data_IF_499886889541
#
_entry.id   IF_499886889541
#
_cell.length_a   1.000
_cell.length_b   1.000
_cell.length_c   1.000
_cell.angle_alpha   90.00
_cell.angle_beta   90.00
_cell.angle_gamma   90.00
#
_symmetry.space_group_name_H-M   'P 1'
#
loop_
_entity.id
_entity.type
_entity.pdbx_description
1 polymer ?
#
# COMPACT_ATOMS: atom_id res chain seq x y z
N UNK A 1 21.02 1.63 4.02
CA UNK A 1 21.44 2.39 3.02
C UNK A 1 20.25 2.66 1.86
N UNK A 2 20.40 4.34 1.65
CA UNK A 2 18.88 3.83 0.31
C UNK A 2 20.15 4.76 -1.13
N UNK A 3 19.59 4.02 -2.16
CA UNK A 3 20.37 4.09 -3.40
C UNK A 3 18.97 4.97 -4.57
N UNK A 4 19.44 5.65 -4.82
CA UNK A 4 18.40 6.65 -5.30
C UNK A 4 19.00 6.70 -6.43
N UNK A 5 18.33 6.40 -7.34
CA UNK A 5 18.34 5.77 -9.20
C UNK A 5 20.02 5.86 -9.68
N UNK A 6 20.33 4.89 -9.23
CA UNK A 6 21.77 3.93 -9.28
C UNK A 6 22.04 4.88 -11.30
N UNK A 7 22.93 5.35 -11.18
CA UNK A 7 23.23 4.99 -12.59
C UNK A 7 23.94 3.88 -13.37
N UNK A 8 24.59 3.40 -12.05
CA UNK A 8 24.95 2.24 -12.54
C UNK A 8 25.10 1.18 -11.33
N UNK A 9 24.43 -0.01 -11.13
CA UNK A 9 25.14 -1.05 -9.45
C UNK A 9 25.01 -2.46 -10.52
N UNK A 10 25.86 -2.98 -9.58
CA UNK A 10 26.05 -4.55 -10.21
C UNK A 10 25.88 -5.20 -8.89
N UNK A 11 24.98 -6.53 -8.92
CA UNK A 11 25.04 -7.74 -7.84
C UNK A 11 25.79 -8.96 -8.29
N UNK A 12 26.60 -9.22 -7.66
CA UNK A 12 27.01 -10.68 -8.19
C UNK A 12 26.71 -11.71 -7.13
N UNK A 13 26.57 -13.02 -8.04
CA UNK A 13 25.79 -14.19 -6.83
C UNK A 13 24.95 -13.25 -5.53
N UNK A 14 23.64 -12.71 -6.11
CA UNK A 14 22.64 -12.51 -5.07
C UNK A 14 21.58 -13.50 -5.58
N UNK A 15 20.57 -13.81 -4.21
CA UNK A 15 19.69 -14.31 -4.50
C UNK A 15 18.23 -13.91 -4.57
N UNK A 16 17.41 -14.59 -5.21
CA UNK A 16 16.15 -13.81 -5.69
C UNK A 16 15.69 -14.47 -4.92
N UNK A 17 14.15 -13.24 -3.86
CA UNK A 17 13.82 -14.20 -3.02
C UNK A 17 12.71 -14.79 -3.17
N UNK A 18 12.12 -15.77 -2.76
CA UNK A 18 11.44 -16.82 -3.74
C UNK A 18 11.35 -17.70 -4.46
N UNK A 19 12.62 -17.29 -5.29
CA UNK A 19 12.97 -18.01 -6.02
C UNK A 19 14.38 -19.47 -5.49
N UNK A 20 14.02 -20.81 -5.29
CA UNK A 20 14.80 -21.88 -4.83
C UNK A 20 16.22 -21.72 -6.14
N UNK A 21 17.29 -22.29 -5.83
CA UNK A 21 17.93 -22.73 -6.57
C UNK A 21 19.64 -22.01 -6.65
N UNK A 22 19.81 -21.85 -7.87
CA UNK A 22 21.47 -20.60 -8.17
C UNK A 22 20.98 -19.26 -7.74
N UNK A 23 22.05 -18.82 -7.40
CA UNK A 23 21.90 -17.28 -7.12
C UNK A 23 22.49 -16.52 -8.65
N UNK A 24 21.52 -15.65 -8.27
CA UNK A 24 21.93 -14.18 -10.06
C UNK A 24 23.02 -13.12 -9.89
N UNK A 25 23.49 -12.84 -10.84
CA UNK A 25 24.26 -12.04 -11.34
C UNK A 25 23.18 -10.44 -12.16
N UNK A 26 23.35 -9.26 -11.37
CA UNK A 26 22.00 -8.81 -11.49
C UNK A 26 22.79 -7.33 -11.68
N UNK A 27 22.28 -6.90 -13.40
CA UNK A 27 23.13 -5.41 -13.16
C UNK A 27 21.65 -4.11 -13.74
N UNK A 28 22.30 -3.19 -12.94
CA UNK A 28 20.79 -1.62 -12.95
C UNK A 28 21.64 -0.92 -13.70
N UNK A 29 21.38 -0.03 -14.77
CA UNK A 29 21.28 1.00 -15.17
C UNK A 29 20.16 1.78 -15.31
N UNK A 30 20.47 3.15 -15.34
CA UNK A 30 19.69 4.21 -15.39
C UNK A 30 18.32 3.63 -14.82
N UNK A 31 18.86 3.61 -12.98
CA UNK A 31 17.57 3.05 -12.43
C UNK A 31 16.68 1.89 -13.05
N UNK A 32 16.77 1.01 -14.00
CA UNK A 32 16.23 -0.03 -14.96
C UNK A 32 17.40 -1.53 -14.14
N UNK A 33 16.63 -2.41 -14.16
CA UNK A 33 17.30 -3.70 -14.20
C UNK A 33 17.59 -3.99 -15.87
N UNK A 34 19.03 -4.07 -16.12
CA UNK A 34 19.36 -3.96 -17.99
C UNK A 34 20.05 -5.49 -18.03
N UNK A 35 20.49 -6.46 -16.65
CA UNK A 35 20.60 -8.06 -17.10
C UNK A 35 20.02 -8.66 -15.10
N UNK A 36 19.70 -9.60 -15.85
CA UNK A 36 19.02 -10.30 -14.63
C UNK A 36 19.55 -11.97 -14.88
N UNK A 37 20.67 -12.53 -14.81
CA UNK A 37 21.01 -13.73 -15.34
C UNK A 37 21.47 -14.81 -14.00
N UNK A 38 20.94 -16.19 -14.21
CA UNK A 38 21.77 -16.77 -13.22
C UNK A 38 23.45 -16.99 -13.43
N UNK A 39 24.12 -16.79 -12.26
CA UNK A 39 25.30 -17.06 -11.90
C UNK A 39 26.23 -17.93 -12.25
N UNK A 40 27.15 -18.17 -13.34
CA UNK A 40 28.03 -19.05 -13.53
C UNK A 40 29.00 -19.78 -12.49
N UNK A 41 28.74 -20.62 -12.75
CA UNK A 41 29.76 -20.87 -11.31
C UNK A 41 31.47 -20.97 -11.42
N UNK A 42 31.76 -20.09 -10.34
CA UNK A 42 32.74 -19.10 -10.05
C UNK A 42 34.00 -20.21 -9.03
N UNK A 43 34.80 -20.34 -9.77
CA UNK A 43 35.70 -21.15 -9.31
C UNK A 43 36.41 -19.88 -8.68
N UNK A 44 35.92 -19.44 -7.10
CA UNK A 44 36.61 -18.73 -5.84
C UNK A 44 37.49 -19.74 -5.18
N UNK A 45 38.90 -19.06 -5.20
CA UNK A 45 39.61 -19.61 -4.22
C UNK A 45 39.21 -18.91 -3.08
N UNK A 46 38.34 -19.16 -2.06
CA UNK A 46 37.61 -18.73 -1.11
C UNK A 46 38.47 -18.66 0.08
N UNK A 47 39.35 -17.48 0.31
CA UNK A 47 39.80 -17.47 1.36
C UNK A 47 38.59 -16.95 2.52
N UNK A 48 37.57 -16.18 2.07
CA UNK A 48 36.48 -16.23 2.87
C UNK A 48 35.26 -16.32 2.75
N UNK A 49 34.13 -17.07 3.42
CA UNK A 49 32.78 -16.99 3.07
C UNK A 49 32.35 -15.60 2.47
N UNK A 50 31.83 -15.61 1.18
CA UNK A 50 31.05 -14.58 0.86
C UNK A 50 29.79 -14.22 1.70
N UNK A 51 29.32 -13.55 2.14
CA UNK A 51 28.18 -13.42 2.99
C UNK A 51 26.67 -13.50 1.69
N UNK A 52 26.15 -14.49 1.66
CA UNK A 52 25.12 -14.27 1.11
C UNK A 52 24.31 -13.24 1.25
N UNK A 53 23.53 -12.96 -0.42
CA UNK A 53 22.48 -11.85 0.17
C UNK A 53 21.56 -11.87 -1.35
N UNK A 54 20.52 -11.60 -0.48
CA UNK A 54 18.96 -11.29 -1.10
C UNK A 54 17.97 -10.15 -1.40
N UNK A 55 17.74 -10.36 -2.53
CA UNK A 55 17.19 -9.27 -3.46
C UNK A 55 15.59 -9.66 -3.39
N UNK A 56 14.97 -8.89 -3.55
CA UNK A 56 13.09 -9.16 -3.86
C UNK A 56 13.16 -7.44 -4.55
N UNK A 57 11.86 -7.97 -5.11
CA UNK A 57 11.23 -5.98 -5.52
C UNK A 57 10.49 -5.44 -4.97
N UNK A 58 10.79 -4.22 -4.56
CA UNK A 58 10.92 -3.13 -3.66
C UNK A 58 9.10 -3.66 -3.24
N UNK A 59 8.93 -3.40 -1.91
CA UNK A 59 6.91 -3.24 -1.52
C UNK A 59 6.32 -2.26 -1.97
N UNK A 60 5.13 -2.57 -2.21
CA UNK A 60 4.46 -1.49 -2.51
C UNK A 60 3.12 -1.77 -1.76
N UNK A 61 3.18 -0.57 -0.94
CA UNK A 61 1.65 -0.29 0.29
C UNK A 61 0.58 0.20 -0.59
N UNK A 62 -0.44 -0.66 -0.84
CA UNK A 62 -1.96 0.07 -1.28
C UNK A 62 -2.72 0.85 -0.79
N UNK A 63 -2.27 0.83 0.51
CA UNK A 63 -3.41 1.92 1.28
C UNK A 63 -2.69 2.93 2.76
N UNK A 64 -2.34 3.39 2.10
CA UNK A 64 -1.49 4.56 3.71
C UNK A 64 -2.59 6.28 3.64
N UNK A 65 -2.14 7.19 4.17
CA UNK A 65 -2.17 8.59 4.64
C UNK A 65 -1.13 9.09 4.79
N UNK A 66 -0.14 9.78 4.04
CA UNK A 66 0.97 10.17 4.13
C UNK A 66 1.24 11.64 4.81
N UNK A 67 -0.05 12.13 4.36
CA UNK A 67 -0.26 13.20 4.64
C UNK A 67 -0.70 13.52 6.18
N UNK A 68 -1.16 12.91 6.95
CA UNK A 68 -1.66 13.07 8.00
C UNK A 68 -0.54 13.14 8.79
N UNK A 69 -0.41 13.74 10.14
CA UNK A 69 0.40 13.63 11.46
C UNK A 69 -0.44 13.51 12.12
N UNK A 70 -1.53 13.61 12.69
CA UNK A 70 -2.19 13.24 13.83
C UNK A 70 -3.64 11.92 13.20
N UNK A 71 -4.48 11.54 14.65
CA UNK A 71 -5.28 10.59 14.17
C UNK A 71 -6.54 11.27 14.08
N UNK A 72 -6.87 12.50 14.93
CA UNK A 72 -7.80 13.72 14.88
C UNK A 72 -6.97 14.67 13.85
N UNK A 73 -7.58 14.47 13.02
CA UNK A 73 -7.76 15.67 11.64
C UNK A 73 -7.67 17.20 12.20
N UNK A 74 -8.25 17.54 13.32
CA UNK A 74 -8.42 18.42 14.45
C UNK A 74 -7.15 19.17 14.77
N UNK A 75 -6.56 18.16 15.15
CA UNK A 75 -5.24 18.33 15.82
C UNK A 75 -4.16 18.73 14.95
N UNK A 76 -4.82 18.09 13.79
CA UNK A 76 -3.57 18.63 12.48
C UNK A 76 -3.65 19.73 12.34
N UNK A 77 -5.14 20.16 12.15
CA UNK A 77 -5.46 21.82 11.61
C UNK A 77 -4.53 22.83 12.72
N UNK A 78 -4.44 22.35 13.90
CA UNK A 78 -3.71 23.07 15.14
C UNK A 78 -2.01 23.37 15.10
N UNK A 79 -1.47 22.71 13.86
CA UNK A 79 -0.13 22.48 13.63
C UNK A 79 0.62 23.94 12.56
N UNK A 80 1.97 24.21 13.00
CA UNK A 80 2.64 25.08 12.02
C UNK A 80 2.69 24.02 10.65
N UNK A 81 2.40 24.80 9.87
CA UNK A 81 2.52 24.06 8.49
C UNK A 81 4.00 23.16 8.14
N UNK A 82 4.97 24.04 8.75
CA UNK A 82 6.49 24.01 8.46
C UNK A 82 6.36 22.39 9.85
N UNK A 83 5.93 22.18 10.67
CA UNK A 83 5.91 21.27 11.22
C UNK A 83 5.38 19.72 10.52
N UNK A 84 4.31 20.01 10.26
CA UNK A 84 3.50 19.29 9.25
C UNK A 84 4.40 18.81 8.37
N UNK A 85 4.72 19.66 7.59
CA UNK A 85 6.04 19.31 6.71
C UNK A 85 6.64 18.68 6.70
N UNK A 86 7.68 18.56 7.79
CA UNK A 86 8.61 18.32 8.68
C UNK A 86 8.00 16.35 8.96
N UNK A 87 7.16 16.46 9.11
CA UNK A 87 6.69 15.03 9.61
C UNK A 87 5.73 13.90 8.66
N UNK A 88 5.42 15.20 7.69
CA UNK A 88 5.29 14.11 6.60
C UNK A 88 6.83 13.64 5.47
N UNK A 89 7.77 14.54 5.31
CA UNK A 89 9.06 14.11 5.09
C UNK A 89 9.32 12.95 5.93
N UNK A 90 9.60 12.59 6.91
CA UNK A 90 9.70 11.63 8.22
C UNK A 90 8.75 10.37 8.37
N UNK A 91 7.27 10.63 7.67
CA UNK A 91 6.72 9.54 7.86
C UNK A 91 7.59 9.07 5.91
N UNK A 92 7.74 9.47 4.96
CA UNK A 92 8.51 9.21 3.73
C UNK A 92 9.96 8.58 3.98
N UNK A 93 10.67 8.71 4.71
CA UNK A 93 12.00 8.75 5.18
C UNK A 93 11.12 7.09 5.75
N UNK A 94 10.73 7.12 6.76
CA UNK A 94 10.35 5.82 7.73
C UNK A 94 9.88 5.04 6.67
N UNK A 95 8.95 5.08 5.91
CA UNK A 95 8.39 3.84 5.16
C UNK A 95 9.36 3.38 4.30
N UNK A 96 10.47 4.41 3.41
CA UNK A 96 11.15 3.96 2.80
C UNK A 96 12.44 2.99 3.09
N UNK A 97 12.59 3.15 4.20
CA UNK A 97 13.50 2.33 5.45
C UNK A 97 13.07 0.64 5.71
N UNK A 98 11.31 0.43 5.70
CA UNK A 98 10.89 -0.62 5.39
C UNK A 98 10.90 -1.16 4.34
N UNK A 99 11.24 -1.08 2.93
CA UNK A 99 11.97 -1.80 1.86
C UNK A 99 10.28 -1.29 1.26
N UNK A 100 9.46 -0.08 1.60
CA UNK A 100 8.10 0.16 1.04
C UNK A 100 8.82 1.30 0.04
N UNK A 101 8.75 1.42 -1.30
CA UNK A 101 9.10 1.97 -2.77
C UNK A 101 8.28 2.73 -3.71
N UNK A 102 7.38 1.87 -3.27
CA UNK A 102 5.79 3.02 -4.20
C UNK A 102 4.73 2.83 -2.73
N UNK A 103 4.10 4.05 -3.01
CA UNK A 103 2.90 4.21 -1.83
C UNK A 103 1.38 4.49 -3.06
N UNK A 104 0.60 4.00 -2.70
CA UNK A 104 -0.64 4.96 -2.98
C UNK A 104 -1.50 5.82 -1.71
N UNK A 105 -1.40 6.63 -1.99
CA UNK A 105 -2.04 7.54 -0.67
C UNK A 105 -3.85 7.57 -0.68
N UNK A 106 -4.61 6.80 -0.04
CA UNK A 106 -5.64 6.82 0.14
C UNK A 106 -6.35 8.24 0.24
N UNK A 107 -5.99 9.32 0.47
CA UNK A 107 -6.38 10.70 0.48
C UNK A 107 -5.28 11.09 1.80
N UNK A 108 -5.37 12.85 1.33
CA UNK A 108 -4.70 13.71 2.13
C UNK A 108 -3.75 14.53 1.52
N UNK A 109 -2.85 13.57 0.72
CA UNK A 109 -1.53 14.38 0.12
C UNK A 109 -1.63 14.51 -1.05
N UNK A 110 -1.42 15.86 -1.34
CA UNK A 110 -1.80 16.56 -2.65
C UNK A 110 -0.38 16.18 -4.06
N UNK A 111 -0.53 15.73 -5.17
CA UNK A 111 0.77 16.15 -6.10
C UNK A 111 1.31 16.73 -5.54
N UNK A 112 1.34 18.27 -5.74
CA UNK A 112 1.72 19.21 -5.26
C UNK A 112 3.43 19.19 -4.27
N UNK A 113 1.82 18.25 -2.92
CA UNK A 113 3.28 18.56 -1.73
C UNK A 113 4.30 17.41 -2.34
N UNK A 114 3.95 16.21 -2.74
CA UNK A 114 4.88 14.98 -3.18
C UNK A 114 5.45 15.47 -3.95
N UNK A 115 5.69 15.97 -4.90
CA UNK A 115 6.58 16.69 -5.47
C UNK A 115 7.65 17.62 -4.95
N UNK A 116 7.31 18.55 -3.84
CA UNK A 116 7.82 19.01 -3.22
C UNK A 116 8.91 18.21 -2.10
N UNK A 117 8.25 17.19 -1.38
CA UNK A 117 8.63 16.14 -0.49
C UNK A 117 9.95 15.91 -1.22
N UNK A 118 9.96 14.96 -2.31
CA UNK A 118 10.26 14.36 -2.69
C UNK A 118 11.59 15.15 -3.50
N UNK A 119 11.69 16.11 -3.75
CA UNK A 119 12.66 17.26 -4.28
C UNK A 119 13.27 17.70 -3.39
N UNK A 120 12.98 18.56 -2.47
CA UNK A 120 13.30 18.91 -1.50
C UNK A 120 13.80 18.43 -0.20
N UNK A 121 12.92 16.94 0.80
CA UNK A 121 14.03 16.67 1.53
C UNK A 121 14.70 15.21 0.57
N UNK A 122 14.82 15.31 -0.24
CA UNK A 122 15.11 13.92 -1.64
C UNK A 122 14.80 12.65 -1.11
N UNK A 123 13.34 12.66 -0.93
CA UNK A 123 12.70 11.16 -0.40
C UNK A 123 12.15 10.30 -1.42
N UNK A 124 13.12 9.45 -1.99
CA UNK A 124 12.36 8.85 -3.55
C UNK A 124 11.31 7.75 -3.19
N UNK A 125 10.23 8.20 -2.22
CA UNK A 125 9.44 7.43 -2.20
C UNK A 125 8.32 7.75 -3.64
N UNK A 126 7.92 6.57 -4.54
CA UNK A 126 6.72 6.75 -5.56
C UNK A 126 5.31 6.43 -4.58
N UNK A 127 4.61 7.96 -5.66
CA UNK A 127 3.23 7.93 -4.55
C UNK A 127 2.07 8.14 -5.79
N UNK A 128 1.32 7.15 -5.88
CA UNK A 128 -0.09 7.73 -6.40
C UNK A 128 -0.62 8.09 -4.77
N UNK A 129 -1.68 9.22 -5.92
CA UNK A 129 -2.80 9.77 -4.67
C UNK A 129 -3.62 9.80 -5.30
N UNK A 130 -5.18 9.94 -4.54
CA UNK A 130 -6.08 10.28 -4.81
C UNK A 130 -6.36 11.70 -4.05
N UNK A 131 -5.65 12.01 -3.42
CA UNK A 131 -5.45 14.07 -2.72
C UNK A 131 -7.10 13.58 -1.85
N UNK A 132 -7.71 13.86 -1.97
CA UNK A 132 -8.94 14.20 -1.33
C UNK A 132 -9.83 12.76 -1.54
N UNK A 133 -10.69 12.67 -0.12
CA UNK A 133 -11.64 11.69 0.26
C UNK A 133 -13.28 11.74 -0.23
N UNK A 134 -13.83 11.50 -0.87
CA UNK A 134 -15.50 11.67 -0.82
C UNK A 134 -15.93 10.83 0.40
N UNK A 135 -16.91 11.82 0.98
CA UNK A 135 -17.64 11.05 2.12
C UNK A 135 -18.95 11.29 2.64
N UNK A 136 -19.41 11.18 3.59
CA UNK A 136 -21.21 11.41 3.47
C UNK A 136 -21.26 12.80 3.61
N UNK A 137 -20.54 13.81 4.20
CA UNK A 137 -20.64 15.13 3.44
C UNK A 137 -20.95 15.61 2.54
N UNK A 138 -20.23 14.65 1.36
CA UNK A 138 -20.63 14.91 -0.31
C UNK A 138 -21.84 14.39 -0.92
N UNK A 139 -22.62 13.57 0.04
CA UNK A 139 -24.08 12.92 -0.81
C UNK A 139 -25.09 14.15 -0.38
N UNK A 140 -24.75 15.08 -1.81
CA UNK A 140 -25.57 16.17 -1.73
C UNK A 140 -26.09 16.11 -3.00
N UNK A 141 -26.41 14.84 -3.88
CA UNK A 141 -26.82 14.54 -5.21
C UNK A 141 -25.58 14.71 -6.26
N UNK A 142 -26.03 14.05 -7.33
CA UNK A 142 -24.93 14.06 -8.56
C UNK A 142 -24.50 15.70 -8.50
N UNK A 143 -25.29 16.45 -8.70
CA UNK A 143 -24.54 17.62 -9.21
C UNK A 143 -23.42 18.37 -8.19
N UNK A 144 -23.45 18.36 -7.17
CA UNK A 144 -22.26 18.57 -5.94
C UNK A 144 -21.51 17.68 -6.67
N UNK A 145 -21.59 16.44 -6.55
CA UNK A 145 -20.05 15.43 -6.55
C UNK A 145 -19.81 15.62 -7.92
N UNK A 146 -20.37 16.12 -9.22
CA UNK A 146 -19.32 16.70 -10.25
C UNK A 146 -18.40 17.64 -9.53
N UNK A 147 -19.26 18.81 -9.18
CA UNK A 147 -18.01 19.95 -8.94
C UNK A 147 -17.07 19.27 -7.73
N UNK A 148 -17.59 18.48 -6.83
CA UNK A 148 -16.23 18.01 -6.17
C UNK A 148 -15.19 17.00 -7.00
N UNK A 149 -15.75 15.93 -7.70
CA UNK A 149 -14.76 15.53 -8.95
C UNK A 149 -13.93 16.49 -9.78
N UNK A 150 -14.53 17.60 -10.58
CA UNK A 150 -13.98 18.37 -10.76
C UNK A 150 -12.82 19.05 -10.06
N UNK A 151 -13.14 19.24 -8.75
CA UNK A 151 -11.59 19.39 -7.82
C UNK A 151 -10.62 18.79 -7.42
N UNK A 152 -11.20 17.44 -7.69
CA UNK A 152 -10.10 16.34 -7.49
C UNK A 152 -8.86 16.54 -8.57
N UNK A 153 -9.86 16.31 -10.20
CA UNK A 153 -8.92 16.25 -11.18
C UNK A 153 -7.97 17.43 -11.33
N UNK A 154 -8.55 18.73 -10.67
CA UNK A 154 -7.92 19.80 -11.01
C UNK A 154 -6.84 19.56 -10.21
N UNK A 155 -6.10 18.81 -9.24
CA UNK A 155 -5.15 18.68 -8.07
C UNK A 155 -4.01 17.34 -8.78
N UNK A 156 -4.39 17.19 -10.07
CA UNK A 156 -3.92 15.97 -10.99
C UNK A 156 -3.69 14.98 -10.31
N UNK A 157 -4.67 14.63 -9.41
CA UNK A 157 -4.87 13.20 -8.62
C UNK A 157 -4.97 11.57 -9.88
N UNK A 158 -4.06 11.04 -9.41
CA UNK A 158 -4.46 9.74 -10.47
C UNK A 158 -5.81 8.67 -9.90
N UNK A 159 -6.43 8.75 -8.68
CA UNK A 159 -7.33 8.12 -8.05
C UNK A 159 -8.81 9.03 -7.59
N UNK A 160 -9.60 8.19 -7.24
CA UNK A 160 -10.93 8.80 -6.36
C UNK A 160 -10.93 7.72 -5.41
N UNK A 161 -10.88 8.66 -4.05
CA UNK A 161 -11.34 7.87 -2.99
C UNK A 161 -12.86 7.85 -2.23
N UNK A 162 -13.40 6.66 -2.81
CA UNK A 162 -14.94 6.85 -1.62
C UNK A 162 -14.79 6.25 -0.65
N UNK A 163 -15.40 7.48 0.47
CA UNK A 163 -15.91 6.59 2.16
C UNK A 163 -16.89 6.34 1.76
N UNK A 164 -17.28 4.95 1.43
CA UNK A 164 -18.56 4.16 0.96
C UNK A 164 -19.34 3.98 2.43
N UNK A 165 -18.58 3.47 3.59
CA UNK A 165 -19.41 3.64 4.69
C UNK A 165 -18.61 3.79 6.02
N UNK A 166 -19.09 4.07 6.91
CA UNK A 166 -18.26 4.77 8.18
C UNK A 166 -16.84 4.10 8.87
N UNK A 167 -16.31 4.17 9.44
CA UNK A 167 -14.84 3.71 9.79
C UNK A 167 -14.50 3.66 11.33
N UNK A 168 -13.48 4.01 11.21
CA UNK A 168 -13.13 4.37 13.17
C UNK A 168 -12.94 5.10 13.46
N UNK A 169 -13.32 6.45 12.37
CA UNK A 169 -13.46 8.31 12.76
C UNK A 169 -13.72 8.71 13.87
N UNK A 170 -15.27 7.91 14.00
CA UNK A 170 -16.10 8.67 15.58
C UNK A 170 -16.74 7.24 15.67
N UNK A 171 -17.18 7.38 17.32
CA UNK A 171 -18.30 6.25 17.50
C UNK A 171 -19.33 6.26 16.84
N UNK A 172 -20.00 7.30 16.72
CA UNK A 172 -21.05 7.38 16.10
C UNK A 172 -20.93 7.01 14.40
N UNK A 173 -20.07 6.74 13.87
CA UNK A 173 -20.45 6.09 12.47
C UNK A 173 -20.80 4.71 12.47
N UNK A 174 -21.87 4.73 11.02
CA UNK A 174 -22.16 3.11 10.73
C UNK A 174 -21.50 2.96 9.84
N UNK A 175 -20.87 1.45 10.51
CA UNK A 175 -19.87 0.99 9.40
C UNK A 175 -20.24 -0.03 8.06
N UNK A 176 -21.49 -0.78 7.67
CA UNK A 176 -22.07 -1.09 6.97
C UNK A 176 -22.91 -0.48 6.07
N UNK A 177 -23.13 1.03 7.32
CA UNK A 177 -24.35 1.29 6.19
C UNK A 177 -24.05 2.60 5.10
N UNK A 178 -24.18 2.55 3.58
CA UNK A 178 -24.02 3.56 2.96
C UNK A 178 -23.64 5.12 3.49
N UNK A 179 -23.14 5.76 2.89
CA UNK A 179 -22.40 7.06 2.97
C UNK A 179 -23.20 7.90 1.75
N UNK A 180 -23.56 7.24 0.50
CA UNK A 180 -23.93 7.98 -0.48
C UNK A 180 -25.59 6.64 -1.04
N UNK A 181 -26.09 7.44 -1.79
CA UNK A 181 -27.03 6.54 -2.40
C UNK A 181 -26.38 5.74 -3.80
N UNK A 182 -27.08 4.83 -3.80
CA UNK A 182 -26.53 3.38 -5.32
C UNK A 182 -26.28 4.77 -6.52
N UNK A 183 -27.58 5.52 -6.50
CA UNK A 183 -27.09 6.42 -7.90
C UNK A 183 -26.04 7.53 -7.79
N UNK A 184 -25.84 8.11 -6.83
CA UNK A 184 -24.26 8.65 -6.59
C UNK A 184 -23.15 8.46 -6.55
N UNK A 185 -23.49 6.98 -5.99
CA UNK A 185 -21.96 5.85 -5.82
C UNK A 185 -21.49 5.80 -7.11
N UNK A 186 -22.82 5.13 -8.71
CA UNK A 186 -22.70 4.32 -9.53
C UNK A 186 -22.36 6.08 -10.24
N UNK A 187 -22.54 6.98 -10.01
CA UNK A 187 -22.25 8.95 -10.96
C UNK A 187 -20.39 8.24 -10.30
N UNK A 188 -20.08 8.54 -9.39
CA UNK A 188 -18.78 8.46 -9.09
C UNK A 188 -17.97 7.77 -9.79
N UNK A 189 -18.12 6.61 -9.67
CA UNK A 189 -17.70 5.31 -10.33
C UNK A 189 -17.13 5.97 -11.90
N UNK A 190 -18.69 6.50 -12.98
CA UNK A 190 -18.30 6.51 -14.34
C UNK A 190 -17.59 7.60 -14.32
N UNK A 191 -18.14 8.55 -13.66
CA UNK A 191 -17.20 9.85 -14.05
C UNK A 191 -16.04 9.69 -13.80
N UNK A 192 -15.58 8.45 -12.71
CA UNK A 192 -13.95 9.03 -12.66
C UNK A 192 -13.36 7.96 -13.59
N UNK A 193 -14.14 7.17 -14.09
CA UNK A 193 -13.78 6.25 -15.11
C UNK A 193 -13.53 7.01 -16.45
N UNK A 194 -14.61 7.74 -17.08
CA UNK A 194 -14.87 8.89 -18.24
C UNK A 194 -13.56 9.65 -18.29
N UNK A 195 -12.83 9.91 -17.08
CA UNK A 195 -11.83 11.17 -16.87
C UNK A 195 -10.72 9.98 -16.46
N UNK A 196 -10.23 8.76 -17.29
CA UNK A 196 -9.17 8.15 -16.89
C UNK A 196 -8.93 7.93 -15.53
N UNK A 197 -9.09 8.15 -14.36
CA UNK A 197 -9.53 8.13 -12.85
C UNK A 197 -9.51 6.36 -12.38
N UNK A 198 -8.72 6.14 -11.69
CA UNK A 198 -9.33 5.01 -11.04
C UNK A 198 -9.69 5.07 -9.60
N UNK A 199 -10.65 3.87 -8.73
CA UNK A 199 -11.38 4.16 -7.83
C UNK A 199 -11.03 3.43 -6.58
N UNK A 200 -10.88 3.97 -5.66
CA UNK A 200 -10.80 2.82 -4.55
C UNK A 200 -11.64 3.27 -3.21
N UNK A 201 -12.32 2.12 -2.93
CA UNK A 201 -13.92 2.25 -1.74
C UNK A 201 -13.64 1.58 -0.67
N UNK A 202 -13.25 2.92 0.51
CA UNK A 202 -13.43 2.31 1.89
C UNK A 202 -14.66 1.72 2.20
N UNK A 203 -14.96 0.51 2.38
CA UNK A 203 -16.10 0.03 2.85
C UNK A 203 -15.62 -1.00 3.85
N UNK A 204 -16.47 -1.03 4.97
CA UNK A 204 -16.24 -2.25 5.92
C UNK A 204 -17.44 -3.71 5.62
N UNK A 205 -18.65 -3.57 5.00
CA UNK A 205 -19.18 -4.15 4.41
C UNK A 205 -20.41 -3.80 3.88
N UNK A 206 -21.68 -4.90 3.78
CA UNK A 206 -22.73 -4.43 3.30
C UNK A 206 -23.00 -4.14 2.01
N UNK A 207 -24.06 -3.64 1.40
CA UNK A 207 -23.97 -3.56 -0.20
C UNK A 207 -23.34 -2.91 -0.71
N UNK A 208 -22.53 -1.91 -0.06
CA UNK A 208 -21.36 -1.02 -0.82
C UNK A 208 -20.73 -1.88 -1.29
N UNK A 209 -20.17 -3.14 -0.74
CA UNK A 209 -19.68 -4.13 -1.72
C UNK A 209 -20.21 -4.57 -2.94
N UNK A 210 -21.46 -4.78 -2.72
CA UNK A 210 -21.57 -5.31 -4.34
C UNK A 210 -22.30 -4.05 -5.27
N UNK A 211 -21.98 -3.02 -5.13
CA UNK A 211 -21.81 -1.64 -5.61
C UNK A 211 -20.71 -1.45 -6.23
N UNK A 212 -19.47 -1.77 -5.41
CA UNK A 212 -18.27 -1.83 -5.96
C UNK A 212 -17.98 -2.57 -6.58
N UNK A 213 -18.49 -3.81 -7.06
CA UNK A 213 -18.16 -5.06 -7.79
C UNK A 213 -19.01 -4.66 -9.16
N UNK A 214 -20.29 -4.15 -8.54
CA UNK A 214 -21.09 -3.64 -9.99
C UNK A 214 -20.57 -2.60 -10.73
N UNK A 215 -19.91 -1.76 -10.12
CA UNK A 215 -19.47 -0.62 -10.85
C UNK A 215 -18.08 -0.58 -11.00
N UNK A 216 -17.10 -2.29 -10.83
CA UNK A 216 -16.21 -1.88 -11.39
C UNK A 216 -15.04 -1.26 -10.96
N UNK A 217 -15.35 -0.80 -9.76
CA UNK A 217 -13.69 -0.22 -8.97
C UNK A 217 -12.37 -0.69 -9.25
N UNK A 218 -11.02 0.11 -9.18
CA UNK A 218 -9.80 -1.31 -8.88
C UNK A 218 -9.79 -1.85 -7.55
N UNK A 219 -10.10 -1.00 -6.50
CA UNK A 219 -10.13 -2.02 -5.36
C UNK A 219 -11.05 -1.03 -4.33
N UNK A 220 -11.32 -2.59 -3.52
CA UNK A 220 -11.85 -2.28 -2.21
C UNK A 220 -11.20 -2.34 -0.76
N UNK A 221 -11.52 -1.77 0.22
CA UNK A 221 -10.41 -1.30 0.84
C UNK A 221 -11.33 -2.16 2.47
N UNK A 222 -10.26 -2.54 3.25
CA UNK A 222 -10.72 -2.84 4.37
C UNK A 222 -11.81 -4.35 4.39
N UNK A 223 -13.06 -4.39 3.66
CA UNK A 223 -13.35 -5.06 3.51
C UNK A 223 -14.17 -6.44 4.94
N UNK A 224 -13.88 -5.73 5.80
CA UNK A 224 -13.47 -7.25 7.18
C UNK A 224 -14.73 -8.17 7.04
N UNK A 225 -15.84 -7.10 6.71
CA UNK A 225 -17.19 -7.81 7.19
C UNK A 225 -17.80 -8.64 5.18
N UNK A 226 -16.57 -9.05 4.56
CA UNK A 226 -16.84 -9.31 3.07
C UNK A 226 -17.96 -10.81 3.80
N UNK A 227 -18.82 -11.19 2.82
CA UNK A 227 -19.50 -12.64 2.71
C UNK A 227 -19.20 -13.61 2.17
N UNK A 228 -19.61 -14.54 1.98
CA UNK A 228 -18.98 -15.62 1.25
C UNK A 228 -19.27 -15.64 -0.27
N UNK A 229 -20.87 -15.09 -0.22
CA UNK A 229 -21.22 -14.94 -1.84
C UNK A 229 -20.95 -13.83 -2.29
N UNK A 230 -20.62 -12.73 -1.46
CA UNK A 230 -19.93 -11.46 -1.94
C UNK A 230 -18.51 -11.84 -2.56
N UNK A 231 -17.53 -12.96 -2.05
CA UNK A 231 -16.40 -13.03 -2.00
C UNK A 231 -16.28 -13.59 -4.00
N UNK A 232 -17.26 -14.67 -3.95
CA UNK A 232 -17.55 -15.27 -5.35
C UNK A 232 -17.76 -13.96 -6.31
N UNK A 233 -18.65 -13.45 -6.09
CA UNK A 233 -18.49 -11.94 -7.67
C UNK A 233 -17.32 -11.67 -7.09
N UNK A 234 -16.91 -11.01 -6.40
CA UNK A 234 -15.66 -10.46 -6.18
C UNK A 234 -14.84 -11.35 -7.04
N UNK A 235 -14.74 -12.25 -6.82
CA UNK A 235 -13.07 -12.98 -7.73
C UNK A 235 -13.60 -12.95 -9.32
N UNK A 236 -14.96 -13.18 -9.65
CA UNK A 236 -14.87 -13.05 -10.94
C UNK A 236 -15.44 -11.75 -11.97
N UNK A 237 -15.76 -10.25 -10.26
CA UNK A 237 -15.06 -8.98 -11.24
C UNK A 237 -13.83 -8.85 -11.32
N UNK A 238 -13.04 -9.30 -11.17
CA UNK A 238 -11.44 -8.90 -11.03
C UNK A 238 -11.20 -7.63 -10.24
N UNK A 239 -12.25 -6.99 -9.61
CA UNK A 239 -12.15 -5.90 -8.58
C UNK A 239 -10.84 -6.41 -7.20
N UNK A 240 -10.15 -5.73 -6.99
CA UNK A 240 -8.82 -6.18 -5.96
C UNK A 240 -9.56 -6.09 -4.36
N UNK A 241 -8.85 -6.80 -3.70
CA UNK A 241 -9.21 -6.57 -2.35
C UNK A 241 -8.21 -6.19 -1.54
N UNK A 242 -7.65 -4.88 -0.93
CA UNK A 242 -6.72 -4.42 0.21
C UNK A 242 -6.88 -4.41 1.35
N UNK A 243 -7.08 -5.88 2.51
CA UNK A 243 -7.22 -5.59 3.50
C UNK A 243 -7.01 -4.72 4.68
N UNK A 244 -5.94 -4.03 4.76
CA UNK A 244 -5.34 -3.60 5.94
C UNK A 244 -5.71 -4.06 7.07
N UNK A 245 -5.04 -4.93 7.66
CA UNK A 245 -5.46 -6.05 8.83
C UNK A 245 -4.56 -5.08 10.03
N UNK A 246 -3.49 -4.68 9.51
CA UNK A 246 -2.18 -4.82 10.80
C UNK A 246 -2.93 -3.12 11.83
N UNK A 247 -3.24 -2.28 11.49
CA UNK A 247 -3.98 -0.82 11.93
C UNK A 247 -5.04 -1.69 12.64
N UNK A 248 -5.96 -2.09 12.39
CA UNK A 248 -7.28 -2.97 13.18
C UNK A 248 -6.17 -3.48 14.63
N UNK A 249 -6.03 -4.62 14.52
CA UNK A 249 -5.21 -4.74 15.90
C UNK A 249 -4.34 -3.68 16.22
N UNK A 250 -3.80 -2.89 15.92
CA UNK A 250 -2.99 -1.85 16.72
C UNK A 250 -3.84 -1.23 17.28
N UNK A 251 -5.10 -0.72 16.85
CA UNK A 251 -6.05 0.35 17.27
C UNK A 251 -6.86 -0.37 17.97
N UNK A 252 -6.75 -1.90 18.42
CA UNK A 252 -7.76 -2.64 19.30
C UNK A 252 -6.90 -2.07 20.49
N UNK A 253 -5.48 -2.15 20.92
CA UNK A 253 -5.05 -2.25 22.06
C UNK A 253 -5.46 -0.99 22.74
N UNK A 254 -5.81 -0.54 23.76
CA UNK A 254 -6.04 0.58 24.62
C UNK A 254 -5.25 1.29 25.66
N UNK A 255 -4.21 0.10 25.31
CA UNK A 255 -2.84 1.26 25.87
C UNK A 255 -1.65 1.05 24.55
N UNK A 256 -2.18 1.01 23.70
CA UNK A 256 -1.53 0.99 21.97
C UNK A 256 -0.95 2.59 21.93
N UNK A 257 -0.39 2.80 20.63
CA UNK A 257 0.83 3.78 20.45
C UNK A 257 -0.40 5.00 19.96
N UNK A 258 -1.86 4.41 19.76
CA UNK A 258 -2.89 5.44 19.04
C UNK A 258 -3.31 6.50 20.11
N UNK A 259 -3.82 6.09 21.62
CA UNK A 259 -4.18 6.22 22.38
C UNK A 259 -5.79 6.70 22.03
N UNK A 260 -6.77 5.29 21.68
CA UNK A 260 -7.74 5.58 21.03
C UNK A 260 -8.78 5.36 22.62
N UNK A 261 -9.78 5.89 22.36
CA UNK A 261 -11.23 5.67 23.10
C UNK A 261 -11.41 4.25 23.25
N UNK A 262 -11.96 3.62 24.50
CA UNK A 262 -12.06 2.42 24.49
C UNK A 262 -13.58 1.48 24.20
N UNK A 263 -13.89 3.09 23.39
CA UNK A 263 -15.36 2.28 22.17
C UNK A 263 -14.74 2.01 20.83
N UNK A 264 -13.75 2.92 20.71
CA UNK A 264 -13.12 2.84 19.14
C UNK A 264 -12.18 1.60 19.21
N UNK A 265 -11.51 1.25 20.28
CA UNK A 265 -10.51 -0.31 20.38
C UNK A 265 -11.31 -1.21 20.29
N UNK A 266 -12.60 -1.57 21.17
CA UNK A 266 -13.58 -2.33 21.12
C UNK A 266 -13.91 -2.54 19.69
N UNK A 267 -14.42 -1.69 18.93
CA UNK A 267 -14.96 -1.87 17.52
C UNK A 267 -13.71 -2.15 16.38
N UNK A 268 -12.90 -1.87 16.29
CA UNK A 268 -11.52 -2.02 16.28
C UNK A 268 -10.72 -3.28 16.69
N UNK A 269 -11.10 -4.22 18.02
CA UNK A 269 -10.89 -5.46 17.78
C UNK A 269 -11.92 -6.42 16.86
N UNK A 270 -13.27 -6.27 17.37
CA UNK A 270 -14.10 -6.70 16.28
C UNK A 270 -14.14 -6.44 14.86
N UNK A 271 -13.20 -5.74 14.06
CA UNK A 271 -12.95 -5.82 12.95
C UNK A 271 -11.80 -6.27 12.53
N UNK A 272 -10.87 -6.42 13.65
CA UNK A 272 -9.55 -7.26 13.76
C UNK A 272 -10.12 -8.81 13.41
N UNK A 273 -11.25 -9.26 14.71
CA UNK A 273 -11.91 -10.36 14.58
C UNK A 273 -12.34 -11.33 13.19
N UNK A 274 -13.34 -10.31 12.73
CA UNK A 274 -14.08 -10.23 11.39
C UNK A 274 -12.86 -10.50 10.46
N UNK A 275 -11.66 -9.89 10.27
CA UNK A 275 -10.97 -10.12 8.90
C UNK A 275 -9.95 -11.35 8.34
N UNK A 276 -10.14 -12.41 9.63
CA UNK A 276 -9.70 -13.60 9.52
C UNK A 276 -10.72 -14.41 8.59
N UNK A 277 -11.93 -13.93 8.68
CA UNK A 277 -12.87 -14.66 7.82
C UNK A 277 -12.55 -14.02 6.77
N UNK A 278 -12.79 -13.17 6.40
CA UNK A 278 -13.15 -11.89 5.25
C UNK A 278 -11.33 -12.98 4.22
N UNK A 279 -10.51 -12.52 4.63
CA UNK A 279 -9.21 -13.05 4.05
C UNK A 279 -9.29 -14.57 3.93
N UNK A 280 -10.08 -15.36 4.54
CA UNK A 280 -10.17 -16.77 4.12
C UNK A 280 -11.25 -17.17 3.36
N UNK A 281 -12.20 -15.70 3.11
CA UNK A 281 -13.05 -16.23 1.87
C UNK A 281 -12.35 -15.94 0.61
N UNK A 282 -11.72 -14.45 1.02
CA UNK A 282 -10.86 -13.86 -0.19
C UNK A 282 -9.73 -15.30 -0.99
N UNK A 283 -9.09 -15.60 -0.11
CA UNK A 283 -7.99 -16.90 -0.60
C UNK A 283 -8.81 -17.85 -0.89
N UNK A 284 -10.01 -18.46 -0.40
CA UNK A 284 -10.87 -20.29 -1.08
C UNK A 284 -11.59 -19.51 -2.70
N UNK A 285 -11.65 -17.69 -2.78
CA UNK A 285 -12.43 -17.87 -3.87
C UNK A 285 -11.47 -17.06 -5.02
N UNK A 286 -10.14 -16.61 -4.47
CA UNK A 286 -8.72 -16.60 -6.18
C UNK A 286 -8.93 -15.04 -5.56
N UNK A 287 -9.37 -14.34 -4.82
CA UNK A 287 -9.54 -12.78 -5.35
C UNK A 287 -8.25 -12.07 -5.44
N UNK A 288 -7.92 -11.35 -5.97
CA UNK A 288 -6.65 -10.76 -6.02
C UNK A 288 -6.26 -9.67 -4.80
N UNK A 289 -4.93 -10.28 -4.06
CA UNK A 289 -5.27 -9.46 -2.50
C UNK A 289 -3.78 -8.61 -2.75
N UNK A 290 -4.03 -7.27 -2.48
CA UNK A 290 -3.53 -6.43 -2.51
C UNK A 290 -2.64 -5.67 -0.90
N UNK A 291 -1.33 -5.77 -0.60
CA UNK A 291 -0.46 -5.06 0.79
C UNK A 291 -1.11 -4.02 1.14
N UNK A 292 -1.45 -3.32 2.14
CA UNK A 292 -1.99 -1.94 2.65
C UNK A 292 -2.30 -1.53 3.80
N UNK A 293 -1.62 -0.96 4.60
CA UNK A 293 -1.43 -0.77 5.87
C UNK A 293 -2.39 0.16 6.90
N UNK A 294 -3.05 1.21 5.68
CA UNK A 294 -3.86 2.20 6.83
C UNK A 294 -3.24 2.73 7.62
N UNK A 295 -1.91 3.54 7.48
CA UNK A 295 -0.88 4.03 8.52
C UNK A 295 -1.11 5.53 7.99
N UNK A 296 -1.84 6.34 9.23
CA UNK A 296 -2.47 7.69 9.20
C UNK A 296 -1.08 8.42 9.73
N UNK A 297 -0.39 8.30 10.83
CA UNK A 297 0.43 9.26 11.71
C UNK A 297 1.59 8.61 11.75
N UNK A 298 2.80 9.61 11.56
CA UNK A 298 4.34 9.16 11.95
C UNK A 298 4.71 8.22 12.77
N UNK A 299 3.44 7.56 13.94
CA UNK A 299 4.29 7.17 14.71
C UNK A 299 4.14 5.55 14.17
N UNK A 300 3.21 5.34 13.28
CA UNK A 300 3.03 4.36 12.64
C UNK A 300 3.96 4.11 11.14
N UNK A 301 4.50 5.05 10.76
CA UNK A 301 5.53 4.55 9.33
C UNK A 301 6.81 4.69 10.12
N UNK A 302 7.06 3.53 9.27
CA UNK A 302 8.36 2.76 10.15
C UNK A 302 7.78 1.23 10.35
N UNK A 303 6.66 0.95 10.49
CA UNK A 303 6.39 -0.42 10.77
C UNK A 303 5.54 -1.03 9.97
N UNK A 304 5.47 -0.40 8.40
CA UNK A 304 4.86 -0.94 7.58
C UNK A 304 4.92 -2.56 7.28
N UNK A 305 6.40 -3.41 7.67
CA UNK A 305 6.01 -4.69 7.37
C UNK A 305 5.17 -5.52 8.44
N UNK A 306 4.68 -4.82 9.58
CA UNK A 306 3.69 -5.61 10.91
C UNK A 306 2.26 -6.35 9.65
N UNK A 307 2.05 -5.46 8.55
CA UNK A 307 0.76 -5.84 7.93
C UNK A 307 1.53 -7.53 7.18
N UNK A 308 2.62 -7.86 6.70
CA UNK A 308 3.33 -9.36 6.78
C UNK A 308 2.36 -10.05 8.18
N UNK A 309 2.79 -9.80 9.42
CA UNK A 309 2.72 -10.64 10.45
C UNK A 309 1.27 -10.70 10.68
N UNK A 310 0.31 -9.75 10.18
CA UNK A 310 -0.85 -10.25 10.18
C UNK A 310 -1.76 -10.98 9.02
N UNK A 311 -1.28 -10.60 7.50
CA UNK A 311 -1.49 -11.10 6.91
C UNK A 311 -1.54 -12.98 6.84
N UNK A 312 -0.24 -13.39 7.07
CA UNK A 312 0.38 -14.52 8.18
C UNK A 312 -0.37 -15.17 8.88
N UNK A 313 -0.62 -14.54 10.00
CA UNK A 313 -1.20 -14.78 11.18
C UNK A 313 -3.04 -15.09 10.79
N UNK A 314 -3.42 -14.66 9.98
CA UNK A 314 -5.14 -14.47 9.13
C UNK A 314 -4.60 -16.03 7.61
N UNK A 315 -3.74 -16.48 7.89
CA UNK A 315 -3.95 -17.66 6.97
C UNK A 315 -3.58 -17.25 5.82
N UNK A 316 -2.60 -16.62 5.03
CA UNK A 316 -2.02 -16.28 3.89
C UNK A 316 -0.85 -17.18 4.14
N UNK A 317 -0.39 -17.84 3.33
CA UNK A 317 1.75 -18.30 3.17
C UNK A 317 2.60 -17.22 2.76
N UNK A 318 3.63 -17.27 3.08
CA UNK A 318 5.02 -16.34 2.53
C UNK A 318 4.70 -16.02 1.20
N UNK A 319 4.22 -16.96 0.23
CA UNK A 319 4.46 -16.54 -1.04
C UNK A 319 3.64 -15.52 -1.23
N UNK A 320 2.02 -16.04 -1.28
CA UNK A 320 0.84 -15.24 -1.05
C UNK A 320 1.09 -13.59 -0.63
N UNK A 321 1.80 -13.84 0.58
CA UNK A 321 1.61 -12.29 1.34
C UNK A 321 2.77 -11.75 0.41
N UNK A 322 3.99 -11.80 -0.10
CA UNK A 322 4.78 -11.32 -1.13
C UNK A 322 4.31 -10.82 -1.98
N UNK A 323 3.83 -11.81 -2.81
CA UNK A 323 2.69 -11.24 -4.10
C UNK A 323 1.75 -10.39 -3.90
N UNK A 324 0.83 -10.14 -2.68
CA UNK A 324 -0.13 -9.65 -2.38
C UNK A 324 0.96 -7.99 -2.59
N UNK A 325 2.29 -8.11 -1.86
CA UNK A 325 3.07 -6.76 -1.81
C UNK A 325 4.04 -6.31 -2.43
N UNK A 326 3.93 -7.23 -3.44
CA UNK A 326 4.96 -6.76 -5.18
C UNK A 326 3.71 -6.68 -6.66
N UNK A 327 3.96 -7.99 -7.17
CA UNK A 327 3.38 -8.54 -8.72
C UNK A 327 1.73 -7.63 -8.13
N UNK A 328 0.95 -8.29 -7.48
CA UNK A 328 -0.36 -8.33 -7.63
C UNK A 328 -0.96 -6.64 -6.90
N UNK A 329 0.26 -6.09 -6.17
CA UNK A 329 -0.13 -4.54 -5.73
C UNK A 329 0.36 -3.57 -6.98
N UNK A 330 1.11 -4.20 -7.56
CA UNK A 330 1.89 -3.25 -9.31
C UNK A 330 0.58 -3.54 -9.87
N UNK A 331 -0.06 -4.71 -9.89
CA UNK A 331 -0.95 -4.60 -11.01
C UNK A 331 -2.11 -4.02 -10.65
N UNK A 332 -2.68 -4.08 -9.47
CA UNK A 332 -3.66 -3.04 -8.80
C UNK A 332 -3.30 -1.72 -9.11
N UNK A 333 -1.71 -1.18 -9.04
CA UNK A 333 -1.52 0.05 -9.55
C UNK A 333 -1.63 0.56 -10.70
N UNK A 334 -1.66 -0.46 -11.85
CA UNK A 334 -1.92 -0.73 -13.30
C UNK A 334 -0.20 -0.04 -13.75
N UNK A 335 0.47 -0.70 -12.91
CA UNK A 335 2.02 -0.64 -12.99
C UNK A 335 2.69 -1.98 -13.08
N UNK A 336 2.40 -3.00 -13.17
CA UNK A 336 2.77 -4.52 -13.34
C UNK A 336 3.62 -4.71 -14.49
N UNK A 337 3.52 -3.97 -15.84
CA UNK A 337 4.55 -3.44 -16.71
C UNK A 337 5.82 -3.10 -16.64
N UNK A 338 6.06 -2.84 -15.22
CA UNK A 338 6.82 -2.04 -15.34
C UNK A 338 7.84 -2.44 -13.47
N UNK A 339 7.08 -2.48 -12.24
CA UNK A 339 7.36 -3.31 -11.30
C UNK A 339 6.75 -4.05 -10.68
N UNK A 340 7.38 -4.42 -9.19
CA UNK A 340 7.13 -5.42 -8.68
C UNK A 340 7.48 -6.96 -9.05
N UNK A 341 8.13 -6.37 -9.92
CA UNK A 341 9.41 -7.77 -10.44
C UNK A 341 10.94 -7.53 -10.25
N UNK A 342 11.48 -8.56 -10.14
CA UNK A 342 12.54 -8.47 -10.62
C UNK A 342 13.25 -8.62 -12.11
N UNK A 343 12.66 -8.23 -12.42
CA UNK A 343 13.19 -8.84 -14.13
C UNK A 343 14.09 -7.63 -15.16
N UNK A 344 14.70 -7.97 -16.29
CA UNK A 344 14.97 -7.53 -17.37
C UNK A 344 14.13 -5.81 -17.90
N UNK A 345 14.24 -4.91 -18.16
CA UNK A 345 13.51 -3.43 -18.41
C UNK A 345 12.75 -3.30 -17.05
N UNK A 346 12.28 -3.53 -15.89
CA UNK A 346 11.67 -3.33 -15.15
C UNK A 346 12.13 -2.32 -14.20
N UNK A 347 11.95 -1.08 -13.67
CA UNK A 347 12.44 -0.09 -12.68
C UNK A 347 12.94 -0.73 -11.39
N UNK A 348 14.23 -0.45 -11.48
CA UNK A 348 14.97 -1.10 -9.97
C UNK A 348 14.33 -0.82 -8.28
N UNK A 349 13.46 -0.76 -8.23
CA UNK A 349 13.00 -0.68 -7.00
C UNK A 349 12.95 -2.26 -6.72
N UNK A 350 13.89 -2.20 -5.60
CA UNK A 350 14.10 -3.37 -4.73
C UNK A 350 14.67 -2.84 -3.29
N UNK A 351 15.04 -4.45 -2.50
CA UNK A 351 15.42 -4.36 -1.42
C UNK A 351 16.36 -5.46 -1.56
N UNK A 352 17.42 -5.27 -0.38
CA UNK A 352 18.51 -6.16 -0.41
C UNK A 352 18.78 -6.29 1.16
N UNK A 353 19.13 -7.68 1.52
CA UNK A 353 18.66 -8.50 2.46
C UNK A 353 20.06 -9.14 2.86
N UNK A 354 20.20 -9.48 4.35
CA UNK A 354 21.63 -10.11 4.70
C UNK A 354 20.96 -11.65 4.98
N UNK A 355 19.41 -11.68 5.10
CA UNK A 355 19.03 -13.05 5.26
C UNK A 355 17.92 -13.52 4.10
N UNK A 356 17.37 -14.82 3.93
CA UNK A 356 16.57 -14.92 2.94
C UNK A 356 15.23 -13.63 3.75
N UNK A 357 14.54 -13.18 2.88
CA UNK A 357 13.46 -12.57 3.82
C UNK A 357 11.97 -13.24 3.76
N UNK A 358 12.06 -14.29 2.80
CA UNK A 358 10.68 -15.14 2.97
C UNK A 358 10.92 -16.39 4.60
N UNK A 359 12.36 -16.02 5.09
CA UNK A 359 12.29 -17.00 6.18
C UNK A 359 12.10 -16.35 7.55
N UNK A 360 11.93 -14.90 7.29
CA UNK A 360 11.88 -13.82 8.39
C UNK A 360 10.29 -14.26 9.33
N UNK A 361 10.67 -14.75 10.91
CA UNK A 361 9.85 -14.91 11.52
C UNK A 361 8.61 -14.10 11.95
N UNK A 362 8.94 -12.71 11.75
CA UNK A 362 8.04 -11.47 12.15
C UNK A 362 8.59 -10.26 11.15
N UNK A 363 8.14 -9.36 11.31
CA UNK A 363 8.15 -8.00 10.81
C UNK A 363 9.26 -7.32 11.13
N UNK A 364 9.66 -7.37 12.46
CA UNK A 364 11.01 -6.75 13.22
C UNK A 364 12.27 -7.86 12.93
N UNK A 365 12.36 -9.36 12.46
CA UNK A 365 13.19 -9.61 12.00
C UNK A 365 14.00 -8.92 10.39
N UNK A 366 12.29 -9.45 9.79
CA UNK A 366 12.48 -8.97 8.34
C UNK A 366 13.56 -7.94 8.22
N UNK A 367 12.51 -6.71 8.73
CA UNK A 367 13.29 -4.87 8.73
C UNK A 367 14.67 -5.18 9.39
N UNK A 368 14.92 -5.71 10.55
CA UNK A 368 16.34 -5.91 10.70
C UNK A 368 17.57 -6.72 9.60
N UNK A 369 16.74 -7.38 8.35
CA UNK A 369 17.52 -7.90 7.48
C UNK A 369 17.55 -7.41 6.76
N UNK A 370 17.30 -6.08 6.15
CA UNK A 370 17.22 -4.82 5.16
C UNK A 370 18.97 -4.47 5.03
N UNK A 371 19.34 -4.45 4.27
CA UNK A 371 21.03 -3.98 3.64
C UNK A 371 20.32 -2.60 3.43
N UNK A 372 19.95 -2.34 2.66
CA UNK A 372 19.84 -1.42 1.53
C UNK A 372 18.39 -1.24 0.88
N UNK A 373 17.66 0.00 0.33
CA UNK A 373 16.89 0.03 -0.39
C UNK A 373 17.49 0.55 -1.99
N UNK A 374 16.34 0.32 -3.24
CA UNK A 374 17.01 0.74 -4.22
C UNK A 374 15.84 1.58 -4.85
N UNK A 375 16.08 2.46 -5.02
CA UNK A 375 15.03 3.28 -5.81
C UNK A 375 14.89 3.42 -7.61
N UNK A 376 14.11 3.16 -8.32
CA UNK A 376 14.70 3.38 -9.79
C UNK A 376 14.46 4.29 -10.57
N UNK A 377 13.27 5.16 -9.80
CA UNK A 377 12.86 6.19 -10.90
C UNK A 377 13.81 7.60 -10.14
N UNK A 378 13.92 7.90 -11.60
CA UNK A 378 14.29 9.60 -11.60
C UNK A 378 12.89 10.58 -10.55
N UNK A 379 13.29 11.74 -10.39
CA UNK A 379 12.09 12.35 -9.67
C UNK A 379 10.60 12.84 -10.88
N UNK A 380 10.77 12.63 -12.18
CA UNK A 380 9.75 12.73 -12.61
C UNK A 380 8.72 11.17 -12.72
N UNK A 381 9.38 10.04 -12.37
CA UNK A 381 8.92 8.83 -12.56
C UNK A 381 8.34 8.26 -10.93
N UNK A 382 8.55 9.61 -10.16
CA UNK A 382 7.88 9.49 -8.47
C UNK A 382 6.58 9.77 -8.15
N UNK A 383 5.37 10.28 -9.08
CA UNK A 383 4.62 10.63 -9.03
C UNK A 383 3.25 10.17 -9.96
#
# INVERSE_FOLDING_TARGET
>A
MILKHPQFQAYSSIHIAGIEGKPFDIEIQNGRFTSVKEAEPRHVQAEQPQQKLWISPGIIDLHTHLAWTDFDHADQLNRDSREVEVMQAEAFAATLRTGVTTARDAGGILPSTIRHLVKYYQQPLRVQTSSEMLGAADAKGVKHLEGRLAEIYATGAGWIKIMATGGLGAPTEKVTEPNFSEEEFAFIVRHAHANRKKVLVHTWGGVTIDWSIQAGVESIEHGMFLTWDQAGRLAESGVAFVPTTSIYRIAADPKGVLALSPVICERAARAADAHATAIGYAKRAGIRLGFGTDYATPSLHGYNLQEFDTLLDYGLNRAEAWKSATQDAAEILGSGHELGRIAEGYVADAVIYAADPYQAQNADQLRKSIISVVTGADEAGLI
#
